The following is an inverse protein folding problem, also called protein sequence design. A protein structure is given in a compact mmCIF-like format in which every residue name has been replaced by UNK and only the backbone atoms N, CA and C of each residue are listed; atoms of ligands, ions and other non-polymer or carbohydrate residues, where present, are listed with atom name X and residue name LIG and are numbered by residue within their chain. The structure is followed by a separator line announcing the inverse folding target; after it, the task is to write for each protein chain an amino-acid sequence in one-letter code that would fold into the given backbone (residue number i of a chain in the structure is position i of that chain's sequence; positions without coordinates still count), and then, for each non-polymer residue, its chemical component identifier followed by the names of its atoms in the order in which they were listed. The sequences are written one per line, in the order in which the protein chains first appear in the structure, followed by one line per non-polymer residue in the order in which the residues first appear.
data_IF_669064903749
#
_entry.id   IF_669064903749
#
_cell.length_a   1.000
_cell.length_b   1.000
_cell.length_c   1.000
_cell.angle_alpha   90.00
_cell.angle_beta   90.00
_cell.angle_gamma   90.00
#
_symmetry.space_group_name_H-M   'P 1'
#
loop_
_entity.id
_entity.type
_entity.pdbx_description
1 polymer ?
#
# COMPACT_ATOMS: atom_id res chain seq x y z
N UNK A 1 1.26 23.48 -35.04
CA UNK A 1 1.30 23.92 -33.84
C UNK A 1 2.48 24.37 -33.12
N UNK A 2 2.54 25.16 -32.79
CA UNK A 2 3.36 26.46 -32.10
C UNK A 2 4.13 25.65 -30.79
N UNK A 3 5.30 26.10 -30.14
CA UNK A 3 5.36 25.51 -29.41
C UNK A 3 4.89 26.13 -28.14
N UNK A 4 4.09 27.34 -28.23
CA UNK A 4 3.91 27.64 -27.25
C UNK A 4 2.44 26.93 -26.72
N UNK A 5 1.40 26.26 -27.63
CA UNK A 5 0.40 25.57 -27.14
C UNK A 5 0.92 24.29 -27.15
N UNK A 6 1.75 23.47 -27.40
CA UNK A 6 2.13 22.06 -27.00
C UNK A 6 2.73 22.21 -25.10
N UNK A 7 3.77 23.56 -25.02
CA UNK A 7 3.64 23.54 -23.51
C UNK A 7 2.18 24.74 -22.73
N UNK A 8 1.66 25.00 -23.67
CA UNK A 8 0.06 24.82 -23.14
C UNK A 8 -0.67 23.53 -22.66
N UNK A 9 -0.59 22.64 -23.38
CA UNK A 9 -0.85 21.66 -23.52
C UNK A 9 -0.26 20.63 -22.08
N UNK A 10 0.76 20.72 -22.44
CA UNK A 10 1.32 19.94 -21.47
C UNK A 10 1.41 20.37 -20.01
N UNK A 11 0.58 21.56 -19.33
CA UNK A 11 0.32 22.27 -18.47
C UNK A 11 -0.88 21.83 -18.32
N UNK A 12 -1.68 21.90 -18.67
CA UNK A 12 -3.13 21.40 -19.02
C UNK A 12 -2.58 19.84 -18.28
N UNK A 13 -2.32 19.22 -18.78
CA UNK A 13 -2.14 17.55 -18.42
C UNK A 13 -1.46 17.38 -16.73
N UNK A 14 -0.75 17.77 -17.08
CA UNK A 14 0.22 18.10 -15.48
C UNK A 14 -1.17 18.47 -14.30
N UNK A 15 -1.88 19.46 -14.82
CA UNK A 15 -2.97 19.86 -13.48
C UNK A 15 -4.16 18.92 -13.64
N UNK A 16 -4.43 18.30 -14.65
CA UNK A 16 -5.15 17.23 -14.65
C UNK A 16 -5.05 16.19 -13.79
N UNK A 17 -3.63 16.02 -14.03
CA UNK A 17 -3.16 14.83 -13.10
C UNK A 17 -2.74 15.12 -11.67
N UNK A 18 -2.64 16.21 -11.01
CA UNK A 18 -2.23 16.64 -9.66
C UNK A 18 -4.18 16.62 -9.44
N UNK A 19 -4.80 17.54 -10.18
CA UNK A 19 -6.47 17.06 -9.66
C UNK A 19 -6.91 15.64 -9.47
N UNK A 20 -6.78 14.60 -10.17
CA UNK A 20 -7.01 13.59 -10.34
C UNK A 20 -6.36 12.73 -8.97
N UNK A 21 -4.88 12.79 -8.50
CA UNK A 21 -4.69 12.63 -7.55
C UNK A 21 -5.02 13.30 -5.99
N UNK A 22 -5.80 14.22 -5.90
CA UNK A 22 -6.62 14.84 -4.97
C UNK A 22 -7.67 14.52 -4.88
N UNK A 23 -8.39 14.30 -5.80
CA UNK A 23 -9.82 13.52 -6.18
C UNK A 23 -9.84 12.47 -5.33
N UNK A 24 -8.27 11.69 -5.32
CA UNK A 24 -8.54 10.21 -5.64
C UNK A 24 -8.31 10.03 -3.73
N UNK A 25 -7.60 10.80 -3.36
CA UNK A 25 -7.03 11.20 -2.17
C UNK A 25 -8.39 11.50 -1.15
N UNK A 26 -9.03 12.56 -1.63
CA UNK A 26 -10.30 13.21 -1.02
C UNK A 26 -11.39 11.95 -1.01
N UNK A 27 -11.11 11.22 -2.23
CA UNK A 27 -12.75 10.33 -2.16
C UNK A 27 -12.48 9.29 -1.13
N UNK A 28 -11.07 9.02 -1.17
CA UNK A 28 -10.78 7.85 0.34
C UNK A 28 -11.41 8.28 1.60
N UNK A 29 -10.83 9.32 1.98
CA UNK A 29 -10.94 9.90 2.88
C UNK A 29 -12.50 9.95 3.05
N UNK A 30 -13.40 10.65 2.21
CA UNK A 30 -14.48 10.59 2.36
C UNK A 30 -15.19 9.34 2.88
N UNK A 31 -14.74 8.28 2.35
CA UNK A 31 -15.54 6.42 2.17
C UNK A 31 -14.82 6.43 3.59
N UNK A 32 -13.38 6.52 3.97
CA UNK A 32 -13.04 5.31 4.91
C UNK A 32 -12.33 6.57 6.54
N UNK A 33 -13.15 8.01 6.34
CA UNK A 33 -13.22 8.93 7.19
C UNK A 33 -13.25 8.10 9.08
N UNK A 34 -14.55 7.82 8.86
CA UNK A 34 -15.28 6.68 9.76
C UNK A 34 -14.30 5.51 11.29
N UNK A 35 -13.75 5.50 9.94
CA UNK A 35 -12.77 3.69 10.43
C UNK A 35 -11.77 4.44 11.84
N UNK A 36 -11.26 6.04 11.72
CA UNK A 36 -10.68 6.07 12.89
C UNK A 36 -11.19 6.28 14.02
N UNK A 37 -12.55 5.85 14.55
CA UNK A 37 -13.82 5.74 15.34
C UNK A 37 -13.61 4.46 16.23
N UNK A 38 -13.09 3.37 14.85
CA UNK A 38 -14.05 2.04 15.26
C UNK A 38 -12.56 1.46 16.59
N UNK A 39 -13.06 0.46 17.02
CA UNK A 39 -11.69 -0.15 18.04
C UNK A 39 -11.13 -1.72 17.12
N UNK A 40 -10.29 -2.09 18.02
CA UNK A 40 -10.23 -3.51 17.87
C UNK A 40 -10.59 -4.63 17.43
N UNK A 41 -11.09 -5.34 16.54
CA UNK A 41 -11.90 -5.85 16.40
C UNK A 41 -11.55 -7.83 17.24
N UNK A 42 -12.59 -7.93 17.90
CA UNK A 42 -12.39 -9.77 18.45
C UNK A 42 -11.79 -10.69 17.59
N UNK A 43 -11.33 -10.65 17.17
CA UNK A 43 -10.91 -11.67 16.44
C UNK A 43 -9.06 -11.86 15.68
N UNK A 44 -8.67 -11.51 14.64
CA UNK A 44 -7.54 -11.52 14.55
C UNK A 44 -6.63 -10.39 15.55
N UNK A 45 -7.39 -9.30 15.39
CA UNK A 45 -6.49 -8.02 16.14
C UNK A 45 -5.94 -8.58 17.21
N UNK A 46 -6.47 -9.31 17.95
CA UNK A 46 -6.10 -9.47 19.73
C UNK A 46 -5.11 -10.11 18.98
N UNK A 47 -4.66 -11.00 18.50
CA UNK A 47 -3.39 -12.67 17.90
C UNK A 47 -2.43 -11.63 17.59
N UNK A 48 -2.31 -10.41 16.45
CA UNK A 48 -1.65 -9.47 15.78
C UNK A 48 -1.46 -7.97 16.79
N UNK A 49 -2.37 -8.21 17.68
CA UNK A 49 -1.32 -6.68 18.23
C UNK A 49 -2.53 -6.82 19.79
N UNK A 50 -3.38 -7.11 20.37
CA UNK A 50 -3.58 -7.13 21.65
C UNK A 50 -2.76 -7.98 22.59
N UNK A 51 -2.62 -9.51 22.53
CA UNK A 51 -2.02 -10.52 23.23
C UNK A 51 -0.43 -10.69 22.45
N UNK A 52 -0.09 -9.74 21.38
CA UNK A 52 0.90 -10.05 21.55
C UNK A 52 2.09 -9.09 21.61
N UNK A 53 2.83 -9.84 22.69
CA UNK A 53 3.78 -9.19 23.61
C UNK A 53 4.91 -9.17 22.79
N UNK A 54 5.37 -9.41 21.36
CA UNK A 54 6.64 -8.83 20.28
C UNK A 54 5.92 -7.57 19.58
N UNK A 55 4.93 -7.74 19.57
CA UNK A 55 4.39 -5.99 18.64
C UNK A 55 4.65 -4.67 19.34
N UNK A 56 4.10 -5.08 21.21
CA UNK A 56 3.71 -4.48 21.97
C UNK A 56 5.43 -3.93 22.73
N UNK A 57 6.08 -4.83 22.57
CA UNK A 57 7.89 -4.27 22.62
C UNK A 57 8.10 -3.59 21.66
N UNK A 58 6.97 -2.56 20.48
CA UNK A 58 7.63 -2.06 18.98
C UNK A 58 8.72 -2.10 18.89
N UNK A 59 9.57 -1.22 18.49
CA UNK A 59 10.82 -1.67 16.94
C UNK A 59 11.89 -2.01 18.36
N UNK A 60 12.04 -3.46 18.42
CA UNK A 60 13.28 -3.59 19.12
C UNK A 60 14.20 -4.63 18.41
N UNK A 61 15.10 -5.11 18.96
CA UNK A 61 16.39 -5.96 18.16
C UNK A 61 15.85 -7.25 18.37
N UNK A 62 14.90 -7.92 19.48
CA UNK A 62 14.47 -8.63 19.72
C UNK A 62 13.02 -8.79 18.70
N UNK A 63 12.93 -8.04 18.87
CA UNK A 63 11.59 -7.91 17.93
C UNK A 63 11.63 -8.28 16.54
N UNK A 64 12.48 -7.75 15.80
CA UNK A 64 13.37 -7.82 14.82
C UNK A 64 13.93 -9.31 14.43
N UNK A 65 14.83 -9.91 15.27
CA UNK A 65 14.54 -11.78 15.43
C UNK A 65 13.45 -12.42 15.40
N UNK A 66 12.68 -12.06 15.97
CA UNK A 66 11.29 -12.68 16.47
C UNK A 66 10.30 -12.79 14.80
N UNK A 67 10.37 -11.50 14.16
CA UNK A 67 9.59 -11.36 13.19
C UNK A 67 10.14 -12.09 12.26
N UNK A 68 11.25 -11.87 11.79
CA UNK A 68 12.01 -13.04 10.68
C UNK A 68 11.91 -14.24 11.19
N UNK A 69 11.64 -15.29 12.44
CA UNK A 69 11.74 -16.66 12.57
C UNK A 69 10.66 -16.44 13.13
N UNK A 70 9.20 -16.04 13.26
CA UNK A 70 8.16 -16.56 13.36
C UNK A 70 7.29 -17.02 12.51
N UNK A 71 6.14 -18.09 13.05
CA UNK A 71 5.41 -18.47 11.86
C UNK A 71 3.98 -18.13 12.67
N UNK A 72 4.23 -17.20 13.33
CA UNK A 72 2.93 -16.72 14.63
C UNK A 72 1.51 -16.82 13.29
N UNK A 73 0.39 -17.41 14.32
CA UNK A 73 -0.82 -17.18 13.11
C UNK A 73 -0.76 -17.91 11.55
N UNK A 74 0.02 -18.96 11.82
CA UNK A 74 0.06 -19.57 10.25
C UNK A 74 0.98 -19.04 9.45
N UNK A 75 1.05 -18.04 9.39
CA UNK A 75 2.05 -16.81 8.31
C UNK A 75 3.28 -16.43 8.77
N UNK A 76 4.12 -16.57 8.18
CA UNK A 76 5.39 -15.66 7.72
C UNK A 76 5.42 -14.94 6.84
N UNK A 77 5.17 -13.43 7.60
CA UNK A 77 5.00 -12.46 7.05
C UNK A 77 6.19 -10.92 7.96
N UNK A 78 7.14 -10.93 8.30
CA UNK A 78 8.24 -10.11 8.68
C UNK A 78 7.93 -8.62 8.93
N UNK A 79 7.30 -8.17 7.51
CA UNK A 79 7.58 -7.12 7.13
C UNK A 79 5.75 -6.28 7.84
N UNK A 80 5.59 -6.91 8.12
CA UNK A 80 3.82 -6.72 8.59
C UNK A 80 4.02 -6.79 9.73
N UNK A 81 4.72 -7.70 10.35
CA UNK A 81 5.41 -7.47 11.89
C UNK A 81 6.01 -6.37 12.28
N UNK A 82 7.17 -5.84 11.53
CA UNK A 82 7.71 -4.72 11.65
C UNK A 82 6.60 -3.47 11.45
N UNK A 83 5.81 -3.53 10.58
CA UNK A 83 5.20 -2.36 10.25
C UNK A 83 4.05 -2.65 11.78
N UNK A 84 3.57 -3.43 12.51
CA UNK A 84 2.83 -3.07 13.41
C UNK A 84 3.38 -3.08 14.59
N UNK A 85 4.76 -2.95 14.79
CA UNK A 85 5.67 -2.67 16.05
C UNK A 85 5.97 -0.95 15.79
N UNK A 86 5.77 -0.75 14.56
CA UNK A 86 5.96 0.18 14.45
C UNK A 86 4.89 1.26 14.66
N UNK A 87 3.73 1.22 14.38
CA UNK A 87 2.24 1.21 14.73
C UNK A 87 2.70 1.53 16.15
N UNK A 88 2.67 0.36 16.85
CA UNK A 88 2.51 0.22 18.67
C UNK A 88 3.51 1.20 18.98
N UNK A 89 4.64 1.60 18.32
CA UNK A 89 5.54 2.80 19.07
C UNK A 89 5.26 3.95 18.76
N UNK A 90 4.38 4.01 18.09
CA UNK A 90 3.78 5.47 17.16
C UNK A 90 2.26 5.70 18.43
N UNK A 91 1.77 4.59 18.46
CA UNK A 91 -0.07 5.24 18.79
C UNK A 91 -0.07 3.84 20.09
N UNK A 92 0.73 3.06 20.60
CA UNK A 92 0.43 2.44 21.53
C UNK A 92 -1.04 1.32 21.52
N UNK A 93 -1.74 0.67 22.29
CA UNK A 93 -3.04 0.08 22.17
C UNK A 93 -3.87 1.22 21.63
N UNK A 94 -3.69 2.00 20.81
CA UNK A 94 -4.91 2.93 20.05
C UNK A 94 -5.13 2.61 18.73
N UNK A 95 -6.57 2.07 18.82
CA UNK A 95 -6.76 1.65 16.97
C UNK A 95 -7.41 2.37 16.05
N UNK A 96 -6.99 3.58 16.38
CA UNK A 96 -7.49 4.90 15.51
C UNK A 96 -5.98 4.87 14.51
N UNK A 97 -4.83 4.92 15.57
CA UNK A 97 -3.56 4.92 14.72
C UNK A 97 -3.38 4.48 13.75
N UNK A 98 -3.45 2.96 13.70
CA UNK A 98 -3.45 1.20 13.26
C UNK A 98 -4.59 1.80 11.85
N UNK A 99 -5.69 2.29 12.26
CA UNK A 99 -6.67 2.36 10.78
C UNK A 99 -6.19 3.58 10.17
N UNK A 100 -5.86 4.96 10.77
CA UNK A 100 -4.46 5.72 9.87
C UNK A 100 -3.59 5.20 8.90
N UNK A 101 -2.96 4.28 9.72
CA UNK A 101 -1.76 3.77 8.92
C UNK A 101 -2.42 2.92 7.37
N UNK A 102 -3.55 2.30 7.87
CA UNK A 102 -4.35 1.55 6.80
C UNK A 102 -4.49 2.60 5.64
N UNK A 103 -5.51 3.53 5.94
CA UNK A 103 -5.75 4.41 4.89
C UNK A 103 -4.49 5.29 4.27
N UNK A 104 -3.25 5.51 4.67
CA UNK A 104 -2.28 5.95 4.27
C UNK A 104 -1.86 4.99 3.14
N UNK A 105 -1.71 3.95 3.69
CA UNK A 105 -1.39 2.79 2.47
C UNK A 105 -2.37 2.59 1.83
N UNK A 106 -3.67 2.50 1.35
CA UNK A 106 -4.56 2.57 0.68
C UNK A 106 -5.02 3.97 -0.32
N UNK A 107 -4.33 4.87 0.27
CA UNK A 107 -4.07 6.15 -0.66
C UNK A 107 -3.14 6.27 -1.64
N UNK A 108 -2.08 5.66 -0.93
CA UNK A 108 -0.50 5.29 -1.59
C UNK A 108 -0.84 4.63 -2.95
N UNK A 109 -2.07 3.36 -2.49
CA UNK A 109 -1.66 2.01 -3.54
C UNK A 109 -2.57 2.62 -4.52
N UNK A 110 -3.56 3.40 -4.16
CA UNK A 110 -4.60 4.08 -5.30
C UNK A 110 -3.88 4.97 -6.16
N UNK A 111 -3.11 5.57 -5.25
CA UNK A 111 -1.96 6.78 -6.46
C UNK A 111 -1.53 6.00 -7.34
N UNK A 112 -0.48 5.36 -6.58
CA UNK A 112 0.45 4.22 -7.68
C UNK A 112 -0.17 2.96 -8.57
N UNK A 113 -1.67 3.14 -8.59
CA UNK A 113 -2.29 2.09 -9.14
C UNK A 113 -2.41 3.54 -10.19
N UNK A 114 -3.05 4.36 -10.33
CA UNK A 114 -2.98 5.67 -10.96
C UNK A 114 -1.81 5.57 -12.20
N UNK A 115 -0.76 5.92 -11.24
CA UNK A 115 0.25 5.84 -11.67
C UNK A 115 0.96 5.21 -12.78
N UNK A 116 0.82 3.81 -12.48
CA UNK A 116 1.16 2.71 -13.05
C UNK A 116 0.89 2.48 -14.17
N UNK A 117 -0.90 2.35 -14.06
CA UNK A 117 -1.33 3.00 -15.53
C UNK A 117 -1.94 3.38 -16.25
N UNK A 118 -1.48 4.60 -15.80
CA UNK A 118 -1.58 6.03 -16.62
C UNK A 118 -0.07 5.81 -17.51
N UNK A 119 0.89 5.45 -17.19
CA UNK A 119 2.18 5.06 -17.47
C UNK A 119 2.00 3.92 -18.52
N UNK A 120 1.75 3.14 -18.43
CA UNK A 120 1.38 1.70 -19.10
C UNK A 120 0.57 2.21 -20.37
N UNK A 121 -0.62 2.79 -20.31
CA UNK A 121 -1.39 2.80 -21.09
C UNK A 121 -1.34 4.23 -22.17
N UNK A 122 -1.22 5.66 -21.53
CA UNK A 122 -1.16 6.59 -22.00
C UNK A 122 -2.64 7.18 -21.83
N UNK A 123 -3.28 6.19 -20.69
CA UNK A 123 -5.05 6.39 -21.01
C UNK A 123 -5.54 7.25 -19.84
N UNK A 124 -5.37 8.39 -19.46
CA UNK A 124 -5.54 9.22 -17.90
C UNK A 124 -7.03 8.97 -17.65
N UNK A 125 -7.76 9.02 -18.25
CA UNK A 125 -9.15 8.76 -17.11
C UNK A 125 -9.03 7.64 -17.51
N UNK A 126 -8.86 6.72 -18.47
CA UNK A 126 -8.97 4.96 -17.88
C UNK A 126 -8.52 4.72 -16.88
N UNK A 127 -7.60 5.01 -16.90
CA UNK A 127 -6.61 4.69 -15.97
C UNK A 127 -7.44 5.23 -13.97
N UNK A 128 -7.34 6.91 -14.62
CA UNK A 128 -8.66 7.45 -13.30
C UNK A 128 -9.47 6.59 -12.59
N UNK A 129 -10.10 6.20 -14.11
CA UNK A 129 -11.29 5.35 -13.29
C UNK A 129 -11.61 4.16 -12.96
N UNK A 130 -10.32 3.20 -13.35
CA UNK A 130 -9.93 2.05 -12.44
C UNK A 130 -9.35 2.38 -11.14
N UNK A 131 -8.38 3.30 -11.12
CA UNK A 131 -8.14 3.71 -9.66
C UNK A 131 -9.18 4.37 -8.63
N UNK A 132 -9.85 4.97 -9.59
CA UNK A 132 -11.24 5.44 -8.45
C UNK A 132 -12.54 4.26 -8.17
N UNK A 133 -12.29 3.59 -8.75
CA UNK A 133 -13.08 2.44 -8.27
C UNK A 133 -12.54 1.60 -7.83
N UNK A 134 -10.95 1.39 -7.41
CA UNK A 134 -10.17 0.24 -6.78
C UNK A 134 -10.45 1.35 -5.18
N UNK A 135 -10.41 2.61 -5.63
CA UNK A 135 -10.50 3.39 -4.58
C UNK A 135 -11.50 3.10 -3.55
N UNK A 136 -12.84 3.08 -4.31
CA UNK A 136 -14.36 2.85 -3.34
C UNK A 136 -14.79 1.69 -3.33
N UNK A 137 -14.21 0.56 -4.16
CA UNK A 137 -14.29 -0.78 -3.82
C UNK A 137 -15.09 -1.19 -2.73
N UNK A 138 -16.07 -1.93 -2.69
CA UNK A 138 -16.73 -2.35 -1.59
C UNK A 138 -15.89 -3.36 -1.05
N UNK A 139 -15.20 -4.20 -2.03
CA UNK A 139 -13.98 -5.48 -1.34
C UNK A 139 -12.67 -4.82 -0.75
N UNK A 140 -12.33 -3.87 -0.74
CA UNK A 140 -11.22 -3.45 -0.74
C UNK A 140 -11.54 -2.85 1.48
N UNK A 141 -12.96 -2.75 2.21
CA UNK A 141 -13.37 -2.41 2.80
C UNK A 141 -12.88 -2.99 4.18
N UNK A 142 -12.72 -4.58 3.85
CA UNK A 142 -12.09 -5.45 5.26
C UNK A 142 -10.50 -4.75 5.44
N UNK A 143 -9.72 -5.15 3.67
CA UNK A 143 -8.46 -5.00 3.80
C UNK A 143 -8.22 -3.37 4.26
N UNK A 144 -9.13 -2.12 4.35
CA UNK A 144 -8.69 -1.12 4.84
C UNK A 144 -9.04 -1.00 6.23
N UNK A 145 -10.49 -1.28 6.26
CA UNK A 145 -10.49 -0.88 8.23
C UNK A 145 -10.58 -2.27 9.10
N UNK A 146 -9.98 -3.02 8.54
CA UNK A 146 -9.54 -5.08 10.00
C UNK A 146 -8.04 -4.19 9.94
N UNK A 147 -7.42 -3.88 11.11
CA UNK A 147 -6.45 -3.64 11.54
C UNK A 147 -4.97 -4.99 11.16
N UNK A 148 -5.78 -6.08 10.70
CA UNK A 148 -5.06 -7.62 11.26
C UNK A 148 -5.05 -7.53 9.65
N UNK A 149 -5.58 -7.22 8.87
CA UNK A 149 -5.23 -6.71 7.05
C UNK A 149 -4.38 -6.20 6.64
N UNK A 150 -3.55 -5.38 7.64
CA UNK A 150 -2.23 -4.42 7.46
C UNK A 150 -1.90 -5.45 6.21
N UNK A 151 -1.78 -6.72 6.22
CA UNK A 151 -0.86 -7.35 5.35
C UNK A 151 -1.10 -7.36 4.00
N UNK A 152 -2.97 -7.10 4.04
CA UNK A 152 -3.09 -7.08 2.23
C UNK A 152 -2.72 -5.64 1.82
N UNK A 153 -3.37 -4.30 2.40
CA UNK A 153 -3.10 -3.30 2.28
C UNK A 153 -1.40 -2.45 2.02
N UNK A 154 -0.44 -3.55 2.96
CA UNK A 154 1.08 -3.42 2.59
C UNK A 154 1.59 -4.28 1.59
N UNK A 155 1.23 -5.61 1.16
CA UNK A 155 1.37 -6.48 0.39
C UNK A 155 0.78 -5.72 -1.51
N UNK A 156 -0.44 -5.33 -1.45
CA UNK A 156 -0.71 -4.21 -2.11
C UNK A 156 0.09 -3.30 -3.26
N UNK A 157 0.97 -2.45 -2.09
CA UNK A 157 1.92 -1.32 -2.30
C UNK A 157 3.23 -2.26 -3.02
N UNK A 158 3.96 -3.38 -2.31
CA UNK A 158 5.01 -3.82 -2.92
C UNK A 158 4.23 -4.61 -3.88
N UNK A 159 3.33 -4.75 -4.57
CA UNK A 159 2.95 -5.36 -5.57
C UNK A 159 3.00 -4.49 -6.99
N UNK A 160 2.12 -3.58 -6.66
CA UNK A 160 2.71 -2.45 -7.45
C UNK A 160 3.42 -1.73 -7.75
N UNK A 161 4.55 -1.82 -7.27
CA UNK A 161 5.83 -1.05 -6.68
C UNK A 161 6.28 -1.97 -8.22
N UNK A 162 6.51 -3.56 -7.41
CA UNK A 162 7.30 -4.29 -8.42
C UNK A 162 6.84 -4.27 -9.67
N UNK A 163 5.20 -3.89 -10.14
CA UNK A 163 4.85 -3.54 -11.26
C UNK A 163 5.46 -2.56 -12.10
N UNK A 164 5.77 -0.71 -11.11
CA UNK A 164 5.96 -0.16 -12.01
C UNK A 164 7.61 0.01 -12.01
N UNK A 165 8.43 -1.02 -10.92
CA UNK A 165 9.77 -1.11 -11.47
C UNK A 165 10.08 -2.04 -12.63
N UNK A 166 9.02 -2.84 -12.76
CA UNK A 166 9.32 -4.03 -13.93
C UNK A 166 8.93 -3.31 -15.31
N UNK A 167 8.09 -1.96 -15.13
CA UNK A 167 7.31 -1.16 -16.53
C UNK A 167 8.72 -0.26 -16.74
N UNK A 168 9.46 0.31 -15.65
CA UNK A 168 10.88 1.32 -15.75
C UNK A 168 11.73 0.06 -16.12
N UNK A 169 11.98 -1.12 -16.23
CA UNK A 169 13.20 -2.30 -16.59
C UNK A 169 13.16 -1.53 -17.54
N UNK A 170 11.50 -2.18 -18.35
CA UNK A 170 11.35 -2.49 -19.82
C UNK A 170 11.76 -1.67 -20.40
N UNK A 171 11.34 -0.43 -20.37
CA UNK A 171 11.46 0.98 -20.92
C UNK A 171 12.72 0.99 -21.27
N UNK A 172 14.10 0.34 -20.22
CA UNK A 172 15.13 0.90 -19.70
C UNK A 172 15.96 -0.15 -19.51
N UNK A 173 16.43 -1.26 -19.85
CA UNK A 173 16.73 -2.70 -19.24
C UNK A 173 18.17 -2.23 -18.46
N UNK A 174 18.77 -1.82 -17.02
CA UNK A 174 19.56 -2.03 -16.91
C UNK A 174 19.72 -2.30 -15.44
N UNK A 175 20.73 -3.42 -14.77
CA UNK A 175 21.02 -3.99 -14.10
C UNK A 175 19.84 -3.76 -12.50
N UNK A 176 20.16 -2.05 -12.36
CA UNK A 176 19.79 -1.10 -11.39
C UNK A 176 18.42 -1.24 -11.32
N UNK A 177 17.81 -1.38 -12.35
CA UNK A 177 15.98 -1.26 -12.38
C UNK A 177 16.02 -2.78 -12.55
N UNK A 178 16.46 -3.73 -12.58
CA UNK A 178 16.13 -5.14 -12.36
C UNK A 178 16.14 -5.61 -11.28
N UNK A 179 17.54 -4.72 -10.40
CA UNK A 179 17.11 -5.06 -8.98
C UNK A 179 16.18 -4.45 -8.15
N UNK A 180 15.86 -3.56 -8.46
CA UNK A 180 14.81 -2.60 -7.77
C UNK A 180 13.57 -3.58 -7.79
N UNK A 181 13.32 -4.30 -9.16
CA UNK A 181 11.93 -5.39 -9.34
C UNK A 181 12.41 -6.39 -8.37
N UNK A 182 13.68 -7.06 -7.98
CA UNK A 182 13.89 -7.81 -7.36
C UNK A 182 13.59 -7.55 -5.34
N UNK A 183 14.08 -6.63 -5.35
CA UNK A 183 14.09 -5.76 -4.46
C UNK A 183 12.56 -5.85 -4.00
N UNK A 184 11.68 -5.34 -4.98
CA UNK A 184 10.21 -4.40 -4.47
C UNK A 184 9.37 -5.86 -3.93
N UNK A 185 9.55 -7.07 -5.13
CA UNK A 185 8.75 -8.33 -5.40
C UNK A 185 9.18 -9.43 -3.87
N UNK A 186 10.94 -9.17 -3.29
CA UNK A 186 11.12 -9.75 -2.20
C UNK A 186 10.57 -9.19 -1.21
N UNK A 187 10.34 -7.81 -0.86
CA UNK A 187 9.87 -7.56 0.28
C UNK A 187 8.50 -7.81 0.49
N UNK A 188 7.68 -7.52 -0.97
CA UNK A 188 6.36 -7.71 -1.06
C UNK A 188 6.14 -9.73 -0.40
N UNK A 189 7.10 -10.13 -0.43
CA UNK A 189 7.12 -11.38 -0.84
C UNK A 189 6.85 -11.74 1.24
N UNK A 190 7.59 -10.74 1.49
CA UNK A 190 8.39 -10.92 3.31
C UNK A 190 6.77 -10.14 3.76
N UNK A 191 6.12 -9.62 3.48
CA UNK A 191 4.71 -9.04 3.83
C UNK A 191 3.31 -10.39 3.53
N UNK A 192 3.70 -10.67 2.40
CA UNK A 192 2.50 -11.94 2.43
C UNK A 192 2.99 -12.54 1.28
N UNK A 193 3.06 -14.25 1.46
CA UNK A 193 3.21 -14.80 0.67
C UNK A 193 2.51 -15.17 -0.66
N UNK A 194 1.65 -14.44 -0.76
CA UNK A 194 0.10 -14.55 -2.18
C UNK A 194 1.29 -13.91 -2.96
N UNK A 195 2.03 -12.92 -3.50
CA UNK A 195 3.03 -12.43 -3.97
C UNK A 195 3.78 -12.98 -4.92
N UNK A 196 3.40 -14.64 -4.79
CA UNK A 196 4.28 -15.32 -5.45
C UNK A 196 3.41 -15.41 -6.90
N UNK A 197 2.28 -15.25 -6.98
CA UNK A 197 0.92 -15.10 -8.13
C UNK A 197 1.80 -14.55 -9.12
N UNK A 198 2.70 -13.31 -8.83
CA UNK A 198 3.34 -12.03 -10.04
C UNK A 198 3.99 -12.93 -11.12
N UNK A 199 3.49 -13.01 -12.14
CA UNK A 199 2.75 -11.55 -12.98
C UNK A 199 1.71 -12.52 -13.50
N UNK A 200 0.33 -12.55 -12.90
CA UNK A 200 -0.95 -13.38 -13.70
C UNK A 200 -1.83 -12.03 -14.38
#
# INVERSE_FOLDING_TARGET
MTAENIHKESRLEQRRVVLIYILLSVAILLVYWQVQYFGFIDFDDNMYVIENPHVQSGLSYHGLIWAFTTTHTTNWHPLTWLSLMFDYDLYRLNPSGYHWTNIIFHIANTLLLFFVFNRMSGETWKSALVAFLFAVHPINVESVAWIAERKNVLSTLFWTLTMLTYVLYVESPVLKRYLLVMLSFTMGLLVKPMLVTLPF
#
